data_IF_840001395734
#
_entry.id   IF_840001395734
#
_cell.length_a   1.000
_cell.length_b   1.000
_cell.length_c   1.000
_cell.angle_alpha   90.00
_cell.angle_beta   90.00
_cell.angle_gamma   90.00
#
_symmetry.space_group_name_H-M   'P 1'
#
loop_
_entity.id
_entity.type
_entity.pdbx_description
1 polymer ?
#
# COMPACT_ATOMS: atom_id res chain seq x y z
N UNK A 1 -6.31 18.27 13.23
CA UNK A 1 -4.91 17.31 13.72
C UNK A 1 -4.98 16.47 13.32
N UNK A 2 -3.96 16.49 12.56
CA UNK A 2 -4.18 15.36 11.35
C UNK A 2 -2.69 14.27 12.17
N UNK A 3 -3.73 12.83 12.49
CA UNK A 3 -2.76 11.56 12.67
C UNK A 3 -2.47 11.38 11.74
N UNK A 4 -1.77 11.51 10.91
CA UNK A 4 -0.62 11.10 10.30
C UNK A 4 0.56 10.04 10.94
N UNK A 5 0.62 8.91 10.92
CA UNK A 5 1.24 8.08 11.42
C UNK A 5 2.96 8.77 10.62
N UNK A 6 4.04 8.79 11.54
CA UNK A 6 5.04 9.42 11.15
C UNK A 6 5.73 7.96 9.86
N UNK A 7 5.62 8.78 8.96
CA UNK A 7 5.85 7.44 7.62
C UNK A 7 6.88 7.19 7.92
N UNK A 8 8.03 7.62 8.87
CA UNK A 8 9.42 6.64 9.19
C UNK A 8 8.75 5.40 10.29
N UNK A 9 7.90 5.65 10.93
CA UNK A 9 7.83 4.67 11.78
C UNK A 9 7.22 3.30 10.89
N UNK A 10 6.68 3.21 10.06
CA UNK A 10 6.44 2.15 8.90
C UNK A 10 7.10 0.70 8.26
N UNK A 11 8.50 1.88 8.25
CA UNK A 11 9.75 1.24 7.52
C UNK A 11 10.16 -0.07 7.93
N UNK A 12 9.96 -1.19 7.59
CA UNK A 12 10.46 -2.73 7.73
C UNK A 12 11.05 -3.24 6.91
N UNK A 13 11.92 -4.59 7.25
CA UNK A 13 12.32 -5.55 6.24
C UNK A 13 12.07 -6.18 6.05
N UNK A 14 11.49 -7.15 5.20
CA UNK A 14 11.08 -8.67 4.83
C UNK A 14 12.07 -10.02 4.69
N UNK A 15 11.95 -10.70 4.55
CA UNK A 15 12.71 -11.65 4.05
C UNK A 15 11.73 -12.80 3.46
N UNK A 16 11.67 -12.90 1.99
CA UNK A 16 11.03 -13.50 1.26
C UNK A 16 11.60 -14.86 1.27
N UNK A 17 10.55 -15.75 0.91
CA UNK A 17 10.75 -17.31 0.81
C UNK A 17 12.56 -18.13 0.20
N UNK A 18 12.44 -16.79 -0.54
CA UNK A 18 13.47 -17.34 -1.51
C UNK A 18 14.89 -16.80 -1.14
N UNK A 19 14.66 -16.21 0.41
CA UNK A 19 15.93 -15.27 0.86
C UNK A 19 16.36 -13.71 0.28
N UNK A 20 15.16 -13.07 -0.93
CA UNK A 20 15.57 -12.26 -0.84
C UNK A 20 15.09 -10.69 0.03
N UNK A 21 15.20 -10.02 0.44
CA UNK A 21 15.53 -9.17 1.48
C UNK A 21 15.24 -7.89 0.78
N UNK A 22 13.52 -7.30 1.27
CA UNK A 22 13.17 -5.90 0.80
C UNK A 22 12.45 -5.51 1.94
N UNK A 23 13.03 -3.97 1.00
CA UNK A 23 12.26 -2.90 1.72
C UNK A 23 11.07 -2.79 1.85
N UNK A 24 10.04 -2.61 3.00
CA UNK A 24 8.62 -2.43 2.94
C UNK A 24 8.51 -0.26 3.83
N UNK A 25 7.73 -0.01 3.22
CA UNK A 25 7.47 1.80 3.47
C UNK A 25 6.20 2.23 3.37
N UNK A 26 5.94 3.52 3.62
CA UNK A 26 4.92 4.32 2.92
C UNK A 26 5.35 4.78 1.82
N UNK A 27 4.51 4.71 0.62
CA UNK A 27 4.71 5.24 -0.62
C UNK A 27 4.79 6.96 -0.15
N UNK A 28 5.90 7.40 -0.87
CA UNK A 28 6.09 8.82 -1.25
C UNK A 28 5.70 9.56 -2.78
N UNK A 29 5.29 11.22 -2.74
CA UNK A 29 5.50 11.35 -4.17
C UNK A 29 6.36 11.41 -4.73
N UNK A 30 7.89 11.61 -4.66
CA UNK A 30 8.92 10.50 -4.92
C UNK A 30 8.69 9.46 -5.73
N UNK A 31 7.96 8.50 -5.21
CA UNK A 31 8.05 7.51 -5.83
C UNK A 31 7.16 7.17 -6.92
N UNK A 32 6.86 8.24 -7.87
CA UNK A 32 6.26 8.80 -8.96
C UNK A 32 6.75 7.64 -10.49
N UNK A 33 7.79 7.79 -10.36
CA UNK A 33 9.04 7.13 -11.11
C UNK A 33 9.12 5.26 -11.38
N UNK A 34 9.34 5.05 -10.43
CA UNK A 34 9.38 3.44 -9.48
C UNK A 34 7.70 2.99 -9.25
N UNK A 35 6.65 3.73 -9.47
CA UNK A 35 5.10 3.21 -9.57
C UNK A 35 4.65 3.04 -10.94
N UNK A 36 4.98 3.99 -11.96
CA UNK A 36 5.01 4.38 -13.48
C UNK A 36 5.60 2.68 -13.39
N UNK A 37 6.91 2.31 -13.48
CA UNK A 37 7.48 1.40 -14.13
C UNK A 37 7.31 0.26 -13.51
N UNK A 38 6.63 0.29 -11.94
CA UNK A 38 5.91 -1.32 -11.37
C UNK A 38 4.78 -1.44 -12.05
N UNK A 39 3.90 -0.66 -12.84
CA UNK A 39 2.71 -0.67 -13.30
C UNK A 39 3.15 -1.46 -14.67
N UNK A 40 4.32 -0.76 -15.13
CA UNK A 40 4.60 -0.97 -16.83
C UNK A 40 5.24 -2.33 -16.77
N UNK A 41 5.63 -2.86 -15.46
CA UNK A 41 5.82 -4.31 -15.55
C UNK A 41 4.97 -5.49 -15.34
N UNK A 42 3.49 -4.98 -14.72
CA UNK A 42 2.57 -6.29 -15.04
C UNK A 42 2.34 -6.70 -15.70
N UNK A 43 1.59 -7.89 -15.91
CA UNK A 43 0.75 -8.38 -17.09
C UNK A 43 -0.35 -7.53 -17.40
N UNK A 44 -1.12 -7.65 -18.23
CA UNK A 44 -2.43 -7.19 -18.28
C UNK A 44 -3.28 -7.92 -17.56
N UNK A 45 -3.17 -9.40 -17.85
CA UNK A 45 -4.44 -9.61 -16.25
C UNK A 45 -4.08 -9.28 -15.04
N UNK A 46 -2.77 -9.18 -14.55
CA UNK A 46 -2.79 -8.54 -12.76
C UNK A 46 -3.22 -7.03 -12.91
N UNK A 47 -2.97 -6.37 -14.03
CA UNK A 47 -3.65 -4.56 -14.49
C UNK A 47 -4.85 -4.80 -14.58
N UNK A 48 -5.68 -5.80 -15.09
CA UNK A 48 -7.37 -6.12 -15.07
C UNK A 48 -7.92 -6.43 -13.80
N UNK A 49 -7.07 -7.25 -13.03
CA UNK A 49 -7.64 -8.16 -11.52
C UNK A 49 -7.69 -6.87 -10.46
N UNK A 50 -6.35 -5.31 -10.92
CA UNK A 50 -6.13 -4.41 -10.38
C UNK A 50 -7.37 -3.33 -10.18
N UNK A 51 -7.28 -3.64 -11.65
CA UNK A 51 -9.08 -2.02 -12.21
C UNK A 51 -9.80 -2.11 -12.65
N UNK A 52 -10.17 -3.59 -12.96
CA UNK A 52 -11.27 -4.09 -13.31
C UNK A 52 -11.64 -3.88 -14.78
N UNK A 53 -10.33 -3.29 -15.31
CA UNK A 53 -10.38 -2.78 -16.50
C UNK A 53 -8.88 -2.53 -17.26
N UNK A 54 -9.29 -2.69 -18.59
CA UNK A 54 -7.57 -2.73 -19.68
C UNK A 54 -7.78 -1.37 -19.41
N UNK A 55 -6.33 -1.30 -18.43
CA UNK A 55 -5.64 -0.19 -18.45
C UNK A 55 -4.04 -0.11 -19.09
N UNK A 56 -3.60 0.64 -20.37
CA UNK A 56 -2.58 0.17 -21.00
C UNK A 56 -1.40 0.87 -20.19
N UNK A 57 -1.58 2.45 -19.25
CA UNK A 57 -0.94 2.94 -18.45
C UNK A 57 -1.39 3.90 -17.63
N UNK A 58 -0.73 4.26 -16.07
CA UNK A 58 -1.20 5.31 -15.30
C UNK A 58 -1.07 6.57 -16.08
N UNK A 59 -1.90 7.38 -16.44
CA UNK A 59 -2.04 8.76 -16.45
C UNK A 59 -1.60 9.51 -15.29
N UNK A 60 -1.22 10.67 -16.01
CA UNK A 60 -0.53 11.31 -14.51
C UNK A 60 -1.00 11.26 -13.57
N UNK A 61 -1.87 12.10 -13.38
CA UNK A 61 -3.22 12.16 -12.54
C UNK A 61 -3.58 10.89 -11.24
N UNK A 62 -3.67 10.02 -12.15
CA UNK A 62 -3.63 8.31 -11.31
C UNK A 62 -2.57 8.45 -10.66
N UNK A 63 -1.38 8.77 -11.20
CA UNK A 63 0.19 8.51 -10.66
C UNK A 63 0.28 9.38 -9.47
N UNK A 64 -0.12 10.81 -9.87
CA UNK A 64 -0.54 11.35 -8.64
C UNK A 64 -1.15 11.21 -7.03
N UNK A 65 -2.43 10.58 -7.62
CA UNK A 65 -3.11 9.92 -6.93
C UNK A 65 -3.02 8.94 -5.93
N UNK A 66 -2.02 7.98 -6.40
CA UNK A 66 -1.08 6.90 -5.73
C UNK A 66 -0.25 7.04 -4.41
N UNK A 67 0.85 8.25 -5.13
CA UNK A 67 1.87 8.89 -4.36
C UNK A 67 1.69 9.40 -3.41
N UNK A 68 0.55 10.23 -3.39
CA UNK A 68 0.22 11.57 -3.33
C UNK A 68 -0.84 11.27 -1.88
N UNK A 69 -0.65 10.70 -0.96
CA UNK A 69 -1.76 10.36 0.16
C UNK A 69 -2.03 11.18 1.30
N UNK A 70 -3.01 12.36 1.31
CA UNK A 70 -2.52 13.10 2.43
C UNK A 70 -4.08 13.21 3.49
N UNK A 71 -5.20 12.08 2.97
CA UNK A 71 -5.98 11.31 3.49
C UNK A 71 -5.66 10.52 4.84
N UNK A 72 -6.06 10.36 6.55
CA UNK A 72 -5.56 9.92 7.55
C UNK A 72 -5.98 8.26 7.02
N UNK A 73 -7.18 8.15 6.39
CA UNK A 73 -7.98 7.27 6.09
C UNK A 73 -7.24 6.45 4.93
N UNK A 74 -6.46 6.67 3.85
CA UNK A 74 -5.73 6.09 3.00
C UNK A 74 -4.29 6.04 3.49
N UNK A 75 -3.75 4.42 3.04
CA UNK A 75 -2.50 4.22 3.04
C UNK A 75 -2.23 3.34 1.93
N UNK A 76 -0.90 3.88 1.57
CA UNK A 76 -0.04 2.91 0.81
C UNK A 76 1.36 2.51 1.04
N UNK A 77 1.39 0.87 0.77
CA UNK A 77 2.99 0.26 1.49
C UNK A 77 3.59 0.17 0.11
N UNK A 78 4.65 0.36 0.10
CA UNK A 78 5.46 -0.55 -1.16
C UNK A 78 6.31 -1.18 -0.98
N UNK A 79 6.79 -2.61 -1.15
CA UNK A 79 7.87 -3.12 -0.78
C UNK A 79 8.70 -3.10 -2.20
N UNK A 80 10.06 -2.62 -1.89
CA UNK A 80 11.47 -1.88 -2.41
C UNK A 80 12.38 -3.46 -2.60
N UNK A 81 12.34 -3.65 -3.76
CA UNK A 81 13.67 -4.48 -3.76
C UNK A 81 15.28 -3.22 -4.14
N UNK A 82 16.19 -3.86 -3.93
CA UNK A 82 17.76 -2.89 -4.21
C UNK A 82 18.53 -3.24 -4.48
N UNK A 83 18.57 -4.94 -4.83
CA UNK A 83 19.34 -5.77 -5.14
C UNK A 83 20.06 -5.37 -6.74
N UNK A 84 19.69 -4.85 -7.24
CA UNK A 84 20.06 -4.33 -8.76
C UNK A 84 20.88 -2.82 -8.26
N UNK A 85 20.98 -2.24 -7.40
CA UNK A 85 21.06 -0.86 -6.92
C UNK A 85 20.55 0.35 -7.49
N UNK A 86 19.35 0.14 -7.49
CA UNK A 86 18.10 0.83 -8.16
C UNK A 86 17.26 0.41 -7.50
N UNK A 87 16.58 0.70 -6.57
CA UNK A 87 15.07 0.80 -6.08
C UNK A 87 13.96 0.84 -7.05
N UNK A 88 13.10 -0.66 -6.84
CA UNK A 88 11.90 -1.35 -7.56
C UNK A 88 11.43 -1.48 -6.60
N UNK A 89 10.03 -1.19 -6.90
CA UNK A 89 8.50 -1.50 -6.32
C UNK A 89 8.16 -3.24 -6.97
N UNK A 90 8.28 -4.07 -6.09
CA UNK A 90 7.80 -5.22 -6.36
C UNK A 90 6.81 -5.94 -5.71
N UNK A 91 6.06 -4.63 -4.98
CA UNK A 91 4.83 -5.24 -4.78
C UNK A 91 3.62 -3.79 -3.92
N UNK A 92 2.90 -3.24 -3.80
CA UNK A 92 1.88 -2.32 -3.28
C UNK A 92 0.46 -2.74 -2.51
N UNK A 93 0.75 -2.53 -1.19
CA UNK A 93 -0.83 -2.57 -0.58
C UNK A 93 -1.06 -1.57 -0.11
N UNK A 94 -2.52 -1.32 -0.72
CA UNK A 94 -3.02 0.17 -0.28
C UNK A 94 -4.55 -0.50 0.27
N UNK A 95 -4.91 0.68 1.37
CA UNK A 95 -6.00 0.65 1.97
C UNK A 95 -6.68 2.05 2.47
N UNK A 96 -8.16 2.00 2.14
CA UNK A 96 -8.98 3.36 1.92
C UNK A 96 -9.55 2.59 3.21
N UNK A 97 -10.45 3.40 4.58
CA UNK A 97 -10.90 3.10 5.16
C UNK A 97 -12.67 4.05 5.07
N UNK A 98 -13.78 3.49 4.80
CA UNK A 98 -14.91 3.65 4.32
C UNK A 98 -15.06 5.48 5.66
N UNK A 99 -16.35 6.01 4.76
CA UNK A 99 -16.73 6.88 5.80
C UNK A 99 -17.94 6.82 6.58
N UNK A 100 -17.90 5.90 7.11
CA UNK A 100 -18.76 5.18 8.21
C UNK A 100 -19.08 5.58 9.68
N UNK A 101 -19.98 6.35 10.26
CA UNK A 101 -20.42 6.57 11.22
C UNK A 101 -19.48 5.61 12.28
N UNK A 102 -18.62 6.39 13.31
CA UNK A 102 -17.89 5.05 14.15
C UNK A 102 -19.06 4.08 14.86
N UNK A 103 -19.23 3.23 14.83
CA UNK A 103 -20.67 2.40 15.74
C UNK A 103 -19.69 2.15 16.55
N UNK A 104 -19.87 2.98 17.93
CA UNK A 104 -19.29 2.39 19.37
C UNK A 104 -19.52 1.11 19.86
N UNK A 105 -18.48 -0.22 19.47
CA UNK A 105 -18.97 -1.05 19.23
C UNK A 105 -18.66 -1.61 20.91
N UNK A 106 -19.56 -1.11 21.80
CA UNK A 106 -19.38 -1.60 22.79
C UNK A 106 -19.31 -3.11 23.21
N UNK A 107 -18.01 -3.79 23.59
CA UNK A 107 -17.48 -5.17 23.74
C UNK A 107 -18.64 -5.67 25.19
N UNK A 108 -20.08 -6.32 24.97
CA UNK A 108 -20.55 -7.19 25.72
C UNK A 108 -19.80 -7.59 26.47
N UNK A 109 -18.91 -7.91 27.33
CA UNK A 109 -18.25 -9.08 27.73
C UNK A 109 -19.73 -10.08 28.06
N UNK A 110 -19.65 -10.96 27.11
CA UNK A 110 -20.46 -12.41 27.44
C UNK A 110 -19.40 -13.22 28.27
N UNK A 111 -19.36 -13.06 29.36
CA UNK A 111 -18.82 -13.70 30.80
C UNK A 111 -19.39 -15.71 30.25
N UNK A 112 -18.57 -16.88 29.70
CA UNK A 112 -18.86 -17.82 29.83
C UNK A 112 -18.95 -18.23 31.32
N UNK A 113 -19.83 -18.51 31.74
CA UNK A 113 -19.67 -19.42 33.22
C UNK A 113 -18.83 -20.95 32.93
N UNK A 114 -18.15 -21.25 33.56
CA UNK A 114 -17.84 -22.59 33.40
C UNK A 114 -18.63 -23.31 33.97
N UNK A 115 -18.79 -24.69 33.12
CA UNK A 115 -18.98 -26.05 33.79
C UNK A 115 -17.99 -26.82 34.82
#
# INVERSE_FOLDING_TARGET
>A
MALNPDPSKLETRLTLRDGRRLRVRSIRPADASIDRAFFAGLSEQSRYMRFMQHLAELTPRLVQQFTNIYDTREMALVALDNASGDEAIVGIARYVAETGRVRHFERRRRTLRPR
#
